data_IF_353784273814
#
_entry.id   IF_353784273814
#
_cell.length_a   1.000
_cell.length_b   1.000
_cell.length_c   1.000
_cell.angle_alpha   90.00
_cell.angle_beta   90.00
_cell.angle_gamma   90.00
#
_symmetry.space_group_name_H-M   'P 1'
#
loop_
_entity.id
_entity.type
_entity.pdbx_description
1 polymer ?
#
# COMPACT_ATOMS: atom_id res chain seq x y z
N UNK A 1 -22.03 -17.45 12.88
CA UNK A 1 -22.00 -16.08 12.13
C UNK A 1 -20.33 -16.05 11.44
N UNK A 2 -20.20 -15.82 10.05
CA UNK A 2 -19.12 -16.00 9.65
C UNK A 2 -18.93 -14.50 8.72
N UNK A 3 -18.05 -13.64 8.47
CA UNK A 3 -17.39 -12.23 7.83
C UNK A 3 -16.93 -12.98 6.73
N UNK A 4 -17.03 -11.60 5.58
CA UNK A 4 -15.84 -12.26 4.30
C UNK A 4 -15.03 -11.49 4.86
N UNK A 5 -13.86 -11.12 4.07
CA UNK A 5 -12.44 -10.68 4.54
C UNK A 5 -12.14 -9.72 3.85
N UNK A 6 -13.43 -9.12 3.28
CA UNK A 6 -13.61 -7.73 2.61
C UNK A 6 -14.16 -6.74 3.60
N UNK A 7 -15.13 -7.06 4.54
CA UNK A 7 -15.91 -6.67 5.55
C UNK A 7 -15.09 -6.54 6.42
N UNK A 8 -14.33 -7.34 6.76
CA UNK A 8 -13.63 -6.98 7.81
C UNK A 8 -12.58 -6.18 7.84
N UNK A 9 -11.77 -6.06 6.28
CA UNK A 9 -10.92 -5.03 6.48
C UNK A 9 -11.67 -3.64 6.99
N UNK A 10 -12.90 -3.40 5.94
CA UNK A 10 -13.45 -2.28 5.86
C UNK A 10 -13.92 -1.44 7.33
N UNK A 11 -14.59 -2.65 8.31
CA UNK A 11 -14.89 -2.70 9.92
C UNK A 11 -13.42 -2.55 10.33
N UNK A 12 -12.40 -2.97 10.22
CA UNK A 12 -10.82 -2.46 11.11
C UNK A 12 -10.66 -1.06 10.21
N UNK A 13 -10.90 -0.46 9.35
CA UNK A 13 -10.56 0.63 8.56
C UNK A 13 -11.50 1.60 9.13
N UNK A 14 -12.89 1.47 9.35
CA UNK A 14 -13.80 2.44 9.81
C UNK A 14 -13.54 2.85 11.27
N UNK A 15 -13.21 1.33 11.53
CA UNK A 15 -13.77 1.48 13.31
C UNK A 15 -12.40 1.62 13.74
N UNK A 16 -11.30 1.94 13.08
CA UNK A 16 -9.81 3.02 13.37
C UNK A 16 -10.37 3.90 13.14
N UNK A 17 -10.67 4.91 12.35
CA UNK A 17 -10.55 6.18 12.06
C UNK A 17 -11.53 6.50 12.64
N UNK A 18 -13.08 5.65 13.20
CA UNK A 18 -14.25 6.34 14.24
C UNK A 18 -13.43 6.57 15.34
N UNK A 19 -12.91 4.99 16.48
CA UNK A 19 -12.51 5.30 17.61
C UNK A 19 -10.74 6.05 17.98
N UNK A 20 -10.50 6.01 17.34
CA UNK A 20 -9.21 6.69 17.08
C UNK A 20 -9.91 8.25 17.09
N UNK A 21 -9.71 8.77 15.76
CA UNK A 21 -10.67 9.62 15.65
C UNK A 21 -11.63 10.50 16.61
N UNK A 22 -12.35 9.80 17.19
CA UNK A 22 -12.66 10.60 18.67
C UNK A 22 -12.03 10.75 19.64
N UNK A 23 -11.32 9.75 20.23
CA UNK A 23 -10.14 9.12 21.04
C UNK A 23 -9.48 10.86 21.39
N UNK A 24 -8.73 11.38 19.91
CA UNK A 24 -8.14 12.35 19.67
C UNK A 24 -8.72 13.51 19.70
N UNK A 25 -10.08 13.72 19.49
CA UNK A 25 -11.24 15.00 19.80
C UNK A 25 -11.08 14.95 21.19
N UNK A 26 -11.11 14.06 22.28
CA UNK A 26 -11.55 13.84 23.52
C UNK A 26 -10.21 14.11 24.27
N UNK A 27 -9.12 13.71 23.49
CA UNK A 27 -8.07 14.13 24.36
C UNK A 27 -7.33 15.57 24.50
N UNK A 28 -7.85 16.15 23.27
CA UNK A 28 -7.24 17.38 22.58
C UNK A 28 -5.70 17.23 21.72
N UNK A 29 -5.55 16.18 21.71
CA UNK A 29 -3.99 15.95 21.43
C UNK A 29 -4.11 14.46 20.24
N UNK A 30 -3.51 14.47 19.48
CA UNK A 30 -3.23 13.90 17.84
C UNK A 30 -2.32 12.53 18.26
N UNK A 31 -2.56 11.10 17.63
CA UNK A 31 -2.07 10.34 17.58
C UNK A 31 -1.02 9.75 16.06
N UNK A 32 -0.74 9.03 15.63
CA UNK A 32 0.29 8.11 14.63
C UNK A 32 1.34 9.15 14.58
N UNK A 33 1.72 9.36 13.32
CA UNK A 33 2.83 10.35 12.88
C UNK A 33 2.81 11.73 13.50
N UNK A 34 1.74 12.17 14.13
CA UNK A 34 2.08 13.43 14.29
C UNK A 34 1.20 13.36 16.46
N UNK A 35 2.19 12.76 16.86
CA UNK A 35 2.59 12.63 18.66
C UNK A 35 2.33 13.44 19.25
N UNK A 36 1.27 14.07 20.04
CA UNK A 36 1.36 14.89 21.06
C UNK A 36 1.14 16.28 20.21
N UNK A 37 0.46 16.46 18.87
CA UNK A 37 -0.04 17.85 18.18
C UNK A 37 -1.07 18.08 19.01
N UNK A 38 -1.38 19.59 19.53
CA UNK A 38 -2.47 19.92 20.11
C UNK A 38 -3.91 20.15 19.03
N UNK A 39 -4.70 19.62 19.24
CA UNK A 39 -6.00 20.24 18.34
C UNK A 39 -6.54 21.75 18.35
N UNK A 40 -6.88 22.20 17.12
CA UNK A 40 -7.61 23.21 17.50
C UNK A 40 -9.33 23.14 17.70
N UNK A 41 -10.10 24.11 17.55
CA UNK A 41 -11.50 23.70 17.17
C UNK A 41 -12.10 23.57 16.05
N UNK A 42 -11.40 23.43 14.68
CA UNK A 42 -11.47 23.23 13.40
C UNK A 42 -12.10 21.56 13.12
N UNK A 43 -11.21 21.08 14.41
CA UNK A 43 -10.65 19.41 14.29
C UNK A 43 -12.18 18.78 14.27
N UNK A 44 -12.95 18.84 14.57
CA UNK A 44 -14.71 18.09 14.66
C UNK A 44 -14.98 18.04 13.25
N UNK A 45 -14.69 19.77 12.99
CA UNK A 45 -15.44 19.65 11.21
C UNK A 45 -14.69 18.75 10.10
N UNK A 46 -13.17 18.86 10.23
CA UNK A 46 -11.95 18.06 9.54
C UNK A 46 -12.56 16.70 9.27
N UNK A 47 -12.52 16.02 10.96
CA UNK A 47 -12.87 14.94 10.76
C UNK A 47 -13.83 14.12 10.58
N UNK A 48 -15.07 15.05 10.74
CA UNK A 48 -16.25 14.71 10.31
C UNK A 48 -16.38 14.21 8.06
N UNK A 49 -15.73 15.95 7.62
CA UNK A 49 -15.61 15.41 6.54
C UNK A 49 -14.93 14.66 6.06
N UNK A 50 -13.64 14.04 6.60
CA UNK A 50 -13.17 13.20 6.65
C UNK A 50 -13.37 11.54 6.53
N UNK A 51 -14.76 11.80 7.49
CA UNK A 51 -15.28 10.42 7.18
C UNK A 51 -16.29 9.78 6.63
N UNK A 52 -17.25 11.34 6.02
CA UNK A 52 -17.64 11.58 4.71
C UNK A 52 -17.16 11.11 2.90
N UNK A 53 -15.59 11.45 3.43
CA UNK A 53 -14.71 11.31 2.44
C UNK A 53 -14.60 9.63 1.97
N UNK A 54 -14.58 9.17 3.32
CA UNK A 54 -14.02 7.74 3.50
C UNK A 54 -15.36 6.20 2.63
N UNK A 55 -16.40 6.98 3.28
CA UNK A 55 -17.57 6.59 2.93
C UNK A 55 -17.74 6.70 1.36
N UNK A 56 -17.62 7.89 0.91
CA UNK A 56 -17.51 8.16 -0.15
C UNK A 56 -16.81 7.40 -1.34
N UNK A 57 -15.75 7.01 -0.79
CA UNK A 57 -14.20 6.34 -1.44
C UNK A 57 -14.80 4.88 -1.74
N UNK A 58 -15.28 4.69 -0.28
CA UNK A 58 -15.86 3.38 -0.72
C UNK A 58 -16.82 2.72 -1.47
N UNK A 59 -17.68 3.90 -1.49
CA UNK A 59 -19.42 3.74 -2.43
C UNK A 59 -18.71 4.12 -3.74
N UNK A 60 -17.85 5.05 -4.23
CA UNK A 60 -17.36 4.96 -5.65
C UNK A 60 -16.56 3.36 -5.89
N UNK A 61 -15.30 3.02 -5.19
CA UNK A 61 -15.16 1.78 -5.27
C UNK A 61 -16.09 0.38 -5.41
N UNK A 62 -17.25 0.57 -4.89
CA UNK A 62 -18.11 -0.64 -5.02
C UNK A 62 -18.50 -0.47 -6.07
N UNK A 63 -19.27 0.59 -6.30
CA UNK A 63 -20.31 1.43 -7.73
C UNK A 63 -19.09 0.59 -8.80
N UNK A 64 -17.98 1.15 -8.91
CA UNK A 64 -17.31 1.19 -10.06
C UNK A 64 -16.74 -0.58 -9.54
N UNK A 65 -16.90 -1.83 -8.92
CA UNK A 65 -16.84 -2.72 -8.79
C UNK A 65 -18.56 -3.41 -9.47
N UNK A 66 -19.15 -3.18 -9.32
CA UNK A 66 -20.35 -3.60 -9.77
C UNK A 66 -21.02 -3.30 -10.89
N UNK A 67 -20.70 -2.24 -11.86
CA UNK A 67 -20.64 -1.99 -12.98
C UNK A 67 -19.91 -2.78 -14.26
N UNK A 68 -18.37 -3.45 -13.34
CA UNK A 68 -17.52 -3.60 -14.30
C UNK A 68 -17.71 -5.50 -14.52
N UNK A 69 -18.48 -5.99 -15.40
CA UNK A 69 -18.82 -7.11 -16.03
C UNK A 69 -17.75 -7.97 -17.40
N UNK A 70 -16.74 -8.37 -16.48
CA UNK A 70 -15.65 -9.08 -18.09
C UNK A 70 -16.59 -10.07 -18.53
N UNK A 71 -16.61 -10.16 -19.79
CA UNK A 71 -17.16 -11.48 -20.62
C UNK A 71 -16.71 -12.62 -20.09
N UNK A 72 -15.78 -12.74 -19.98
CA UNK A 72 -14.79 -14.03 -19.90
C UNK A 72 -13.52 -14.14 -19.03
N UNK A 73 -13.79 -15.20 -18.08
CA UNK A 73 -12.29 -15.01 -17.11
C UNK A 73 -10.94 -16.06 -17.65
N UNK A 74 -10.04 -15.32 -17.23
CA UNK A 74 -8.69 -16.01 -18.21
C UNK A 74 -8.54 -17.52 -16.83
N UNK A 75 -7.85 -17.81 -17.97
CA UNK A 75 -7.51 -19.36 -17.00
C UNK A 75 -6.02 -18.88 -17.07
N UNK A 76 -6.10 -18.47 -15.81
CA UNK A 76 -4.48 -18.51 -15.48
C UNK A 76 -4.00 -20.06 -15.07
N UNK A 77 -2.89 -20.53 -15.77
CA UNK A 77 -2.25 -21.61 -15.52
C UNK A 77 -1.02 -21.50 -16.73
N UNK A 78 -0.18 -20.75 -15.76
CA UNK A 78 0.70 -20.88 -16.61
C UNK A 78 2.77 -20.82 -15.70
N UNK A 79 3.02 -22.35 -15.67
CA UNK A 79 3.85 -22.72 -15.07
C UNK A 79 5.51 -21.83 -15.39
N UNK A 80 5.17 -20.97 -16.79
CA UNK A 80 6.23 -20.16 -17.50
C UNK A 80 6.28 -18.78 -16.58
N UNK A 81 4.96 -18.45 -16.14
CA UNK A 81 5.19 -16.88 -15.59
C UNK A 81 5.13 -17.33 -14.07
N UNK A 82 5.29 -17.97 -13.34
CA UNK A 82 5.85 -18.37 -12.11
C UNK A 82 7.08 -18.64 -12.12
N UNK A 83 8.27 -19.00 -13.53
CA UNK A 83 9.23 -18.94 -13.17
C UNK A 83 9.96 -17.55 -13.73
N UNK A 84 8.90 -17.26 -14.68
CA UNK A 84 9.35 -15.56 -15.14
C UNK A 84 9.38 -14.98 -13.83
N UNK A 85 8.30 -15.14 -12.72
CA UNK A 85 8.53 -14.18 -11.83
C UNK A 85 9.77 -14.51 -10.54
N UNK A 86 10.24 -16.34 -10.67
CA UNK A 86 10.81 -16.37 -9.59
C UNK A 86 12.67 -15.66 -10.22
N UNK A 87 12.78 -15.64 -11.80
CA UNK A 87 14.05 -15.48 -12.61
C UNK A 87 13.82 -13.70 -11.94
N UNK A 88 12.75 -13.13 -11.79
CA UNK A 88 13.16 -11.68 -11.68
C UNK A 88 12.89 -10.74 -10.50
N UNK A 89 12.71 -11.98 -9.47
CA UNK A 89 12.61 -11.37 -8.18
C UNK A 89 14.04 -11.79 -7.46
N UNK A 90 15.10 -12.82 -8.29
CA UNK A 90 16.51 -13.13 -8.29
C UNK A 90 17.21 -12.09 -8.74
N UNK A 91 16.73 -11.67 -9.66
CA UNK A 91 17.84 -10.85 -10.47
C UNK A 91 17.57 -9.65 -9.92
N UNK A 92 16.42 -9.13 -9.13
CA UNK A 92 16.40 -7.77 -8.41
C UNK A 92 16.55 -8.25 -6.70
N UNK A 93 16.55 -8.94 -6.57
CA UNK A 93 17.21 -9.49 -5.02
C UNK A 93 19.07 -9.19 -4.89
N UNK A 94 19.55 -10.07 -6.14
CA UNK A 94 21.06 -9.74 -6.61
C UNK A 94 21.28 -8.36 -6.82
N UNK A 95 20.41 -7.61 -7.88
CA UNK A 95 20.58 -6.20 -8.27
C UNK A 95 20.56 -5.27 -6.48
N UNK A 96 18.97 -5.64 -5.96
CA UNK A 96 19.25 -4.60 -4.53
C UNK A 96 20.40 -5.54 -3.44
N UNK A 97 21.07 -5.95 -3.76
CA UNK A 97 21.99 -6.90 -2.97
C UNK A 97 23.54 -5.80 -3.53
N UNK A 98 23.96 -5.68 -4.70
CA UNK A 98 25.11 -5.46 -5.24
C UNK A 98 25.04 -3.41 -5.22
N UNK A 99 23.64 -2.97 -5.15
CA UNK A 99 23.69 -1.42 -5.15
C UNK A 99 22.98 -0.83 -4.17
N UNK A 100 21.87 -1.94 -2.84
CA UNK A 100 21.74 -1.35 -2.19
C UNK A 100 20.15 -0.57 -2.74
N UNK A 101 19.75 -0.47 -3.89
CA UNK A 101 18.67 -0.23 -3.99
C UNK A 101 17.45 -1.01 -3.50
N UNK A 102 16.18 -0.11 -2.40
CA UNK A 102 15.00 -0.89 -1.99
C UNK A 102 15.64 -1.05 -0.52
N UNK A 103 16.64 -1.34 -0.38
CA UNK A 103 17.07 -1.46 1.34
C UNK A 103 16.79 -0.29 2.13
N UNK A 104 15.95 -0.30 3.10
CA UNK A 104 15.68 0.69 4.35
C UNK A 104 16.72 0.49 4.84
N UNK A 105 17.66 1.37 4.77
CA UNK A 105 18.96 1.80 5.87
C UNK A 105 19.00 3.36 5.78
N UNK A 106 19.40 4.17 6.99
CA UNK A 106 19.92 5.09 7.35
C UNK A 106 20.20 6.09 5.73
N UNK A 107 20.62 5.79 4.76
CA UNK A 107 21.01 6.30 3.46
C UNK A 107 20.21 6.16 2.43
N UNK A 108 18.72 5.81 2.89
CA UNK A 108 17.19 5.21 1.90
C UNK A 108 17.73 5.80 0.56
N UNK A 109 17.63 7.34 0.75
CA UNK A 109 17.74 8.50 -0.19
C UNK A 109 18.70 8.91 -0.72
N UNK A 110 20.06 8.61 -0.24
CA UNK A 110 21.04 8.99 -1.09
C UNK A 110 21.90 8.02 -1.60
N UNK A 111 20.96 6.76 -2.02
CA UNK A 111 21.24 5.39 -3.22
C UNK A 111 20.63 6.15 -4.59
N UNK A 112 21.86 6.39 -5.09
CA UNK A 112 21.89 7.22 -6.34
C UNK A 112 22.55 6.09 -7.44
N UNK A 113 21.75 5.28 -7.74
CA UNK A 113 22.02 4.07 -8.87
C UNK A 113 21.74 4.49 -10.30
N UNK A 114 22.80 5.18 -11.24
CA UNK A 114 22.53 5.59 -12.32
C UNK A 114 23.13 4.80 -13.88
N UNK A 115 22.12 3.45 -13.58
CA UNK A 115 22.69 2.29 -15.21
C UNK A 115 21.22 2.01 -15.16
N UNK A 116 21.36 1.59 -16.78
CA UNK A 116 19.83 1.69 -17.30
C UNK A 116 18.74 0.36 -17.09
N UNK A 117 19.68 -0.57 -16.29
CA UNK A 117 19.26 -1.55 -15.57
C UNK A 117 18.04 -1.38 -14.35
N UNK A 118 18.32 0.25 -13.75
CA UNK A 118 16.96 0.23 -13.31
C UNK A 118 15.86 0.41 -13.46
N UNK A 119 15.71 1.23 -14.71
CA UNK A 119 14.49 0.68 -15.42
C UNK A 119 13.12 -0.26 -15.57
N UNK A 120 14.53 -1.42 -15.50
CA UNK A 120 13.57 -2.37 -16.13
C UNK A 120 13.29 -2.93 -14.40
N UNK A 121 13.54 -2.93 -13.37
CA UNK A 121 12.99 -2.92 -12.03
C UNK A 121 12.07 -2.38 -11.54
N UNK A 122 12.27 -0.74 -12.03
CA UNK A 122 11.10 0.30 -11.82
C UNK A 122 9.88 -0.37 -12.83
N UNK A 123 9.91 -0.50 -13.88
CA UNK A 123 8.91 -1.11 -15.04
C UNK A 123 8.50 -2.43 -14.55
N UNK A 124 8.76 -3.40 -14.38
CA UNK A 124 8.30 -4.69 -13.73
C UNK A 124 8.13 -4.18 -12.24
N UNK A 125 8.51 -3.35 -11.47
CA UNK A 125 8.50 -3.52 -10.13
C UNK A 125 8.18 -5.64 -9.31
N UNK A 126 9.35 -6.13 -9.41
CA UNK A 126 9.44 -7.46 -9.01
C UNK A 126 8.53 -7.81 -7.82
N UNK A 127 8.20 -6.95 -6.74
CA UNK A 127 7.55 -7.06 -5.60
C UNK A 127 5.85 -7.33 -5.71
N UNK A 128 5.67 -6.32 -6.35
CA UNK A 128 4.43 -5.85 -7.01
C UNK A 128 3.60 -7.06 -8.01
N UNK A 129 4.68 -7.33 -9.06
CA UNK A 129 4.48 -8.33 -9.73
C UNK A 129 4.44 -9.72 -9.20
N UNK A 130 4.99 -9.93 -8.50
CA UNK A 130 5.22 -11.32 -7.45
C UNK A 130 3.79 -11.19 -6.67
N UNK A 131 3.42 -9.99 -5.83
CA UNK A 131 1.80 -10.09 -5.16
C UNK A 131 0.60 -10.20 -6.35
N UNK A 132 0.35 -9.81 -7.26
CA UNK A 132 -0.33 -9.92 -8.61
C UNK A 132 -0.18 -10.72 -9.06
N UNK A 133 0.80 -11.30 -8.94
CA UNK A 133 0.78 -13.00 -9.02
C UNK A 133 0.18 -13.76 -8.45
N UNK A 134 0.59 -13.75 -7.20
CA UNK A 134 0.34 -14.40 -6.08
C UNK A 134 -1.61 -14.56 -5.81
N UNK A 135 -2.43 -13.24 -5.32
CA UNK A 135 -3.61 -12.96 -6.26
C UNK A 135 -4.13 -13.70 -7.03
N UNK A 136 -3.63 -14.26 -8.36
CA UNK A 136 -4.11 -14.32 -9.71
C UNK A 136 -4.08 -16.43 -9.66
N UNK A 137 -2.67 -16.23 -9.07
CA UNK A 137 -2.86 -18.10 -9.07
C UNK A 137 -4.13 -18.63 -8.26
N UNK A 138 -4.11 -19.77 -8.70
CA UNK A 138 -4.73 -20.83 -7.89
C UNK A 138 -4.10 -21.37 -6.45
N UNK A 139 -3.11 -21.79 -7.03
CA UNK A 139 -2.07 -22.11 -6.61
C UNK A 139 -1.22 -21.16 -5.21
N UNK A 140 -0.47 -21.72 -4.20
CA UNK A 140 0.20 -20.96 -3.67
C UNK A 140 1.79 -21.83 -4.27
N UNK A 141 2.26 -20.21 -5.13
CA UNK A 141 4.19 -21.18 -5.58
C UNK A 141 4.77 -21.04 -3.98
N UNK A 142 5.25 -22.14 -3.49
CA UNK A 142 5.62 -21.72 -1.89
C UNK A 142 7.57 -20.99 -2.42
N UNK A 143 8.24 -21.56 -3.66
CA UNK A 143 9.38 -21.23 -4.21
C UNK A 143 9.33 -19.56 -4.13
N UNK A 144 8.64 -18.80 -4.85
CA UNK A 144 8.09 -17.23 -5.00
C UNK A 144 7.67 -17.01 -3.67
N UNK A 145 7.22 -17.27 -2.74
CA UNK A 145 6.88 -16.74 -1.72
C UNK A 145 7.92 -16.77 -0.89
N UNK A 146 8.76 -17.93 -0.54
CA UNK A 146 10.01 -17.84 0.01
C UNK A 146 11.34 -16.85 -0.51
N UNK A 147 11.47 -16.76 -1.56
CA UNK A 147 12.17 -15.69 -2.31
C UNK A 147 11.52 -14.34 -1.84
N UNK A 148 10.24 -14.11 -1.96
CA UNK A 148 9.72 -12.83 -1.77
C UNK A 148 10.04 -12.80 -0.26
N UNK A 149 9.81 -13.27 0.93
CA UNK A 149 10.52 -13.09 1.96
C UNK A 149 11.28 -12.88 2.37
N UNK A 150 12.31 -13.46 1.77
CA UNK A 150 13.90 -13.34 2.26
C UNK A 150 14.14 -12.15 1.48
N UNK A 151 13.68 -11.52 0.08
CA UNK A 151 14.44 -10.18 0.11
C UNK A 151 13.96 -9.59 0.21
N UNK A 152 12.50 -9.13 0.87
CA UNK A 152 12.03 -7.95 2.17
C UNK A 152 12.17 -8.25 3.17
N UNK A 153 12.75 -9.41 3.96
CA UNK A 153 13.42 -9.60 4.84
C UNK A 153 14.96 -8.90 5.19
N UNK A 154 15.90 -9.37 3.92
CA UNK A 154 16.93 -8.77 3.83
C UNK A 154 16.78 -7.20 3.48
N UNK A 155 16.53 -6.60 2.86
CA UNK A 155 15.59 -5.23 2.35
C UNK A 155 14.95 -4.04 3.87
N UNK A 156 14.82 -4.91 4.69
CA UNK A 156 13.71 -4.56 5.72
C UNK A 156 12.39 -3.95 5.98
N UNK A 157 11.36 -5.08 4.68
CA UNK A 157 10.34 -5.07 4.52
C UNK A 157 9.28 -5.78 5.15
N UNK A 158 10.16 -6.82 5.98
CA UNK A 158 9.46 -7.99 6.45
C UNK A 158 8.43 -7.65 6.78
N UNK A 159 7.65 -6.68 7.71
CA UNK A 159 6.81 -6.71 8.04
C UNK A 159 5.34 -6.52 7.00
N UNK A 160 5.48 -5.42 6.00
CA UNK A 160 4.65 -4.96 4.62
C UNK A 160 4.74 -6.54 4.11
N UNK A 161 5.79 -6.91 3.68
CA UNK A 161 5.50 -8.14 2.99
C UNK A 161 4.62 -9.28 4.04
N UNK A 162 4.83 -9.81 5.16
CA UNK A 162 4.13 -10.84 5.94
C UNK A 162 2.17 -10.51 5.49
N UNK A 163 2.14 -9.19 5.91
CA UNK A 163 1.13 -8.49 5.74
C UNK A 163 0.63 -8.52 4.83
N UNK A 164 0.75 -8.41 3.15
CA UNK A 164 0.67 -8.68 2.13
C UNK A 164 0.26 -10.25 1.63
N UNK A 165 0.92 -10.89 1.85
CA UNK A 165 0.56 -12.91 1.65
C UNK A 165 -0.30 -13.35 2.75
N UNK A 166 -0.37 -13.05 3.55
CA UNK A 166 -1.58 -12.87 4.64
C UNK A 166 -2.97 -12.22 3.97
N UNK A 167 -2.77 -11.28 3.75
CA UNK A 167 -4.42 -10.71 3.25
C UNK A 167 -4.35 -11.09 1.67
N UNK A 168 -3.67 -11.66 1.25
CA UNK A 168 -3.44 -12.45 -0.10
C UNK A 168 -4.48 -14.00 0.20
N UNK A 169 -3.61 -14.60 1.00
CA UNK A 169 -3.97 -16.15 1.49
C UNK A 169 -5.09 -15.72 1.93
N UNK A 170 -5.91 -15.13 2.92
CA UNK A 170 -7.28 -15.03 3.47
C UNK A 170 -8.22 -14.82 2.30
N UNK A 171 -7.72 -13.72 1.36
CA UNK A 171 -8.26 -13.68 0.59
C UNK A 171 -8.83 -14.98 -0.37
N UNK A 172 -8.01 -15.20 -0.44
CA UNK A 172 -8.33 -16.24 -1.72
C UNK A 172 -8.96 -17.70 -1.09
N UNK A 173 -8.85 -18.38 0.32
CA UNK A 173 -9.22 -19.16 1.31
C UNK A 173 -10.62 -18.86 1.85
N UNK A 174 -11.30 -17.83 2.10
CA UNK A 174 -12.12 -16.71 2.77
C UNK A 174 -12.91 -16.58 1.62
N UNK A 175 -12.43 -15.95 0.69
CA UNK A 175 -13.45 -15.11 -0.46
C UNK A 175 -14.92 -15.56 -0.66
N UNK A 176 -14.94 -16.66 -0.97
CA UNK A 176 -16.55 -17.58 -0.85
C UNK A 176 -17.45 -17.71 0.37
N UNK A 177 -16.33 -18.34 1.37
CA UNK A 177 -16.94 -18.89 2.43
C UNK A 177 -17.28 -18.44 4.09
N UNK A 178 -16.45 -16.93 3.66
CA UNK A 178 -15.71 -16.11 4.93
C UNK A 178 -15.32 -16.99 6.30
N UNK A 179 -14.64 -15.86 6.81
CA UNK A 179 -14.23 -16.35 8.06
C UNK A 179 -15.14 -16.50 8.95
N UNK A 180 -14.98 -17.76 10.06
CA UNK A 180 -15.75 -17.74 11.50
C UNK A 180 -15.30 -16.69 12.68
N UNK A 181 -16.28 -16.32 13.22
CA UNK A 181 -16.21 -15.17 14.06
C UNK A 181 -15.18 -15.74 14.76
N UNK A 182 -15.14 -17.09 15.65
CA UNK A 182 -14.34 -17.77 16.70
C UNK A 182 -12.82 -17.99 16.57
N UNK A 183 -12.30 -17.64 14.67
CA UNK A 183 -11.14 -17.19 14.68
C UNK A 183 -10.40 -15.92 14.43
N UNK A 184 -10.93 -15.20 15.03
CA UNK A 184 -10.94 -13.67 15.04
C UNK A 184 -9.79 -13.36 16.27
N UNK A 185 -10.59 -14.08 17.56
CA UNK A 185 -9.91 -13.72 18.77
C UNK A 185 -8.09 -13.84 18.78
N UNK A 186 -8.12 -15.49 18.02
CA UNK A 186 -6.96 -16.35 17.80
C UNK A 186 -6.11 -15.52 16.70
N UNK A 187 -6.50 -14.80 15.83
CA UNK A 187 -5.68 -14.30 14.71
C UNK A 187 -5.07 -12.51 15.69
N UNK A 188 -5.88 -12.01 16.34
CA UNK A 188 -5.83 -11.23 17.49
C UNK A 188 -4.61 -11.52 18.25
N UNK A 189 -4.66 -12.37 19.09
CA UNK A 189 -3.45 -13.37 19.87
C UNK A 189 -2.66 -13.70 18.88
N UNK A 190 -2.61 -14.35 17.62
CA UNK A 190 -1.50 -14.34 17.41
C UNK A 190 -0.75 -12.92 16.34
N UNK A 191 -0.94 -11.61 16.23
CA UNK A 191 -0.89 -10.62 16.15
C UNK A 191 0.00 -10.28 17.11
N UNK A 192 -0.87 -9.83 18.48
CA UNK A 192 0.11 -9.31 19.46
C UNK A 192 1.21 -10.33 19.87
N UNK A 193 1.00 -11.49 19.79
CA UNK A 193 2.24 -12.40 20.37
C UNK A 193 3.41 -12.09 19.09
N UNK A 194 3.43 -12.08 18.08
CA UNK A 194 4.23 -11.72 17.10
C UNK A 194 4.79 -10.68 16.38
N UNK A 195 3.96 -9.72 16.69
CA UNK A 195 4.36 -8.15 16.47
C UNK A 195 5.60 -7.99 17.09
N UNK A 196 5.98 -7.88 18.51
CA UNK A 196 7.28 -7.55 19.46
C UNK A 196 8.33 -7.97 18.17
N UNK A 197 8.57 -9.60 18.14
CA UNK A 197 9.45 -10.19 17.09
C UNK A 197 9.39 -9.93 15.40
N UNK A 198 8.25 -9.30 14.92
CA UNK A 198 8.38 -8.64 13.83
C UNK A 198 9.31 -7.31 13.56
N UNK A 199 8.80 -6.48 14.92
CA UNK A 199 9.50 -5.44 14.68
C UNK A 199 10.62 -5.35 14.97
N UNK A 200 11.74 -6.57 15.91
CA UNK A 200 12.59 -6.41 16.11
C UNK A 200 13.52 -6.87 15.31
N UNK A 201 13.18 -7.49 14.48
CA UNK A 201 13.53 -8.08 13.23
C UNK A 201 13.30 -7.19 11.98
N UNK A 202 12.67 -6.43 11.78
CA UNK A 202 12.67 -5.21 11.17
C UNK A 202 13.95 -4.33 11.44
N UNK A 203 14.01 -4.14 12.43
CA UNK A 203 15.04 -2.86 13.16
C UNK A 203 16.04 -3.55 13.24
N UNK A 204 16.92 -4.86 12.92
CA UNK A 204 18.08 -5.44 13.00
C UNK A 204 18.19 -5.37 11.42
N UNK A 205 17.81 -5.42 11.01
CA UNK A 205 17.79 -5.87 9.52
C UNK A 205 18.29 -4.56 8.49
N UNK A 206 17.21 -2.92 9.08
CA UNK A 206 17.68 -1.69 8.90
C UNK A 206 18.85 -1.26 9.28
N UNK A 207 19.56 -1.87 10.15
CA UNK A 207 20.68 -1.83 10.65
C UNK A 207 20.52 -0.96 12.02
N UNK A 208 19.48 -0.59 12.23
CA UNK A 208 19.29 0.53 13.73
C UNK A 208 19.45 -0.37 14.95
N UNK A 209 19.55 -1.40 15.59
CA UNK A 209 19.66 -2.32 16.02
C UNK A 209 20.99 -3.36 16.07
N UNK A 210 21.87 -4.30 17.22
CA UNK A 210 22.97 -4.82 16.94
C UNK A 210 21.72 -6.10 17.37
N UNK A 211 22.52 -7.57 17.03
CA UNK A 211 22.16 -8.57 17.21
C UNK A 211 22.77 -8.87 18.75
N UNK A 212 21.64 -8.47 19.89
CA UNK A 212 21.76 -8.77 21.04
C UNK A 212 20.85 -9.73 21.69
N UNK A 213 21.37 -10.86 22.59
CA UNK A 213 19.60 -11.26 23.10
C UNK A 213 18.72 -10.72 23.92
N UNK A 214 19.84 -9.82 25.09
CA UNK A 214 18.94 -8.63 25.91
C UNK A 214 18.00 -7.96 25.28
N UNK A 215 18.36 -7.51 23.96
CA UNK A 215 17.69 -6.56 23.25
C UNK A 215 15.95 -7.07 22.50
N UNK A 216 16.31 -8.78 22.69
CA UNK A 216 14.73 -9.54 22.22
C UNK A 216 13.86 -8.94 23.46
N UNK A 217 14.29 -9.33 24.54
CA UNK A 217 13.49 -9.56 26.23
C UNK A 217 12.83 -8.05 26.00
N UNK A 218 13.18 -6.61 26.02
CA UNK A 218 13.07 -5.39 26.13
C UNK A 218 12.16 -5.03 25.09
N UNK A 219 11.90 -5.64 23.75
CA UNK A 219 10.70 -5.98 22.77
C UNK A 219 9.87 -6.36 23.82
N UNK A 220 9.53 -6.66 24.39
CA UNK A 220 8.61 -7.07 25.45
C UNK A 220 8.10 -6.15 26.77
N UNK A 221 8.88 -5.59 26.76
CA UNK A 221 8.34 -4.31 27.99
C UNK A 221 6.99 -3.91 27.34
N UNK A 222 6.03 -3.10 28.58
CA UNK A 222 5.25 -3.05 28.09
C UNK A 222 4.98 -1.39 27.78
N UNK A 223 6.03 -0.54 27.47
CA UNK A 223 6.19 0.88 26.73
C UNK A 223 6.33 0.30 25.36
N UNK A 224 7.52 -0.68 25.52
CA UNK A 224 7.43 -0.66 23.65
C UNK A 224 6.43 -1.30 23.07
N UNK A 225 5.83 -2.40 23.71
CA UNK A 225 4.55 -2.74 23.48
C UNK A 225 3.20 -2.02 22.97
N UNK A 226 3.07 -1.31 23.86
CA UNK A 226 2.27 -0.06 23.41
C UNK A 226 2.54 0.73 22.40
N UNK A 227 4.03 1.21 22.64
CA UNK A 227 4.73 1.88 20.65
C UNK A 227 4.60 0.76 19.67
N UNK A 228 4.77 -0.05 19.74
CA UNK A 228 4.44 -1.10 18.52
C UNK A 228 3.36 -1.51 17.87
N UNK A 229 2.46 -1.55 19.06
CA UNK A 229 0.31 -1.32 18.92
C UNK A 229 0.08 -0.02 18.51
N UNK A 230 0.36 1.30 18.86
CA UNK A 230 0.36 2.31 18.58
C UNK A 230 0.78 2.29 17.29
N UNK A 231 2.01 1.96 16.66
CA UNK A 231 2.24 2.30 15.33
C UNK A 231 1.71 1.34 14.23
N UNK A 232 1.08 0.37 14.25
CA UNK A 232 0.74 -0.69 14.24
C UNK A 232 -0.95 0.03 13.69
N UNK A 233 -1.44 0.18 14.90
CA UNK A 233 -2.97 0.81 14.70
C UNK A 233 -3.07 1.96 13.85
N UNK A 234 -2.25 2.97 14.07
CA UNK A 234 -1.98 4.20 13.50
C UNK A 234 -2.14 3.94 11.78
N UNK A 235 -1.53 2.92 11.57
CA UNK A 235 -1.36 2.24 10.32
C UNK A 235 -2.77 2.40 9.65
N UNK A 236 -3.75 1.73 10.39
CA UNK A 236 -5.84 1.77 9.72
C UNK A 236 -6.46 2.79 10.08
N UNK A 237 -5.67 4.13 10.78
CA UNK A 237 -6.24 5.53 10.34
C UNK A 237 -5.43 6.78 9.75
N UNK A 238 -6.36 7.79 9.34
CA UNK A 238 -5.09 9.05 8.98
C UNK A 238 -6.00 10.20 9.02
N UNK A 239 -6.50 9.91 9.91
CA UNK A 239 -7.76 11.41 11.06
C UNK A 239 -6.47 12.15 11.23
N UNK A 240 -5.56 11.82 12.16
CA UNK A 240 -4.58 12.76 12.78
C UNK A 240 -4.08 13.57 11.54
N UNK A 241 -3.46 12.71 10.58
CA UNK A 241 -2.69 13.21 9.18
C UNK A 241 -3.50 14.10 8.73
N UNK A 242 -4.48 13.56 8.47
CA UNK A 242 -5.88 14.74 7.35
C UNK A 242 -5.60 16.08 8.15
N UNK A 243 -6.06 16.00 9.86
CA UNK A 243 -6.36 17.03 10.28
C UNK A 243 -5.20 18.01 10.44
N UNK A 244 -3.82 17.40 10.71
CA UNK A 244 -2.55 18.34 10.00
C UNK A 244 -2.53 18.82 8.43
N UNK A 245 -2.51 18.11 7.78
CA UNK A 245 -2.35 18.75 6.60
C UNK A 245 -3.63 19.59 5.50
N UNK A 246 -4.90 19.55 6.84
CA UNK A 246 -5.65 20.28 6.37
C UNK A 246 -5.29 21.80 7.32
N UNK A 247 -4.89 21.95 8.26
CA UNK A 247 -4.61 22.60 9.12
C UNK A 247 -3.45 23.55 8.61
N UNK A 248 -2.94 23.00 7.67
CA UNK A 248 -1.45 23.54 6.90
C UNK A 248 -1.43 23.35 5.42
N UNK A 249 -3.01 23.41 5.14
CA UNK A 249 -2.94 23.59 3.57
C UNK A 249 -2.46 24.93 2.70
N UNK A 250 -2.24 25.85 3.32
CA UNK A 250 -1.82 26.99 2.53
C UNK A 250 -0.39 26.79 1.97
N UNK A 251 0.48 25.67 3.08
CA UNK A 251 1.53 25.01 2.40
C UNK A 251 1.77 24.26 1.27
N UNK A 252 0.38 23.16 1.15
CA UNK A 252 0.47 22.21 0.23
C UNK A 252 -0.15 23.07 -0.74
N UNK A 253 -0.89 24.04 -0.91
CA UNK A 253 -0.62 25.21 -1.69
C UNK A 253 -0.11 25.68 -2.94
N UNK A 254 0.76 26.45 -2.06
CA UNK A 254 2.13 27.08 -2.16
C UNK A 254 2.71 25.75 -2.89
N UNK A 255 3.51 24.55 -2.13
CA UNK A 255 3.95 23.57 -2.88
C UNK A 255 3.18 22.91 -3.92
N UNK A 256 1.93 22.52 -4.21
CA UNK A 256 1.60 23.04 -5.57
C UNK A 256 1.58 24.01 -6.77
N UNK A 257 1.53 25.13 -6.10
CA UNK A 257 1.64 26.30 -7.34
C UNK A 257 2.88 26.12 -7.55
N UNK A 258 4.29 25.89 -6.96
CA UNK A 258 5.59 26.19 -7.39
C UNK A 258 5.72 25.02 -8.09
N UNK A 259 4.98 23.46 -8.20
CA UNK A 259 5.48 22.07 -8.41
C UNK A 259 6.21 21.63 -7.96
N UNK A 260 6.62 21.63 -6.47
CA UNK A 260 7.43 21.40 -5.48
C UNK A 260 7.15 19.45 -5.24
N UNK A 261 5.85 19.49 -5.54
CA UNK A 261 5.73 17.61 -5.31
C UNK A 261 4.87 17.18 -6.53
N UNK A 262 4.71 15.93 -7.09
CA UNK A 262 4.29 15.60 -8.31
C UNK A 262 2.51 15.35 -7.87
N UNK A 263 1.51 15.45 -8.60
CA UNK A 263 0.21 15.36 -8.52
C UNK A 263 0.05 13.48 -8.20
N UNK A 264 -0.90 12.99 -7.62
CA UNK A 264 -1.33 11.26 -7.65
C UNK A 264 -1.34 10.63 -8.76
N UNK A 265 -1.89 11.08 -9.69
CA UNK A 265 -1.89 11.03 -10.60
C UNK A 265 -0.70 10.75 -11.89
N UNK A 266 0.63 11.26 -11.64
CA UNK A 266 2.01 11.39 -11.89
C UNK A 266 2.47 9.84 -11.12
N UNK A 267 1.99 9.70 -10.07
CA UNK A 267 2.75 8.64 -9.34
C UNK A 267 2.32 7.28 -9.60
N UNK A 268 3.33 7.07 -10.93
CA UNK A 268 3.47 5.96 -11.70
C UNK A 268 4.83 5.66 -11.62
N UNK A 269 4.83 3.86 -12.47
CA UNK A 269 6.17 4.05 -12.76
C UNK A 269 7.19 4.70 -13.65
N UNK A 270 6.33 6.18 -14.40
CA UNK A 270 6.98 6.48 -15.28
C UNK A 270 7.14 8.38 -14.50
N UNK A 271 6.99 7.87 -13.27
CA UNK A 271 7.20 9.15 -11.99
C UNK A 271 8.28 10.07 -12.59
N UNK A 272 9.22 9.48 -12.41
CA UNK A 272 10.85 10.50 -12.56
C UNK A 272 10.77 10.62 -14.28
N UNK A 273 9.99 10.10 -15.15
CA UNK A 273 10.22 10.70 -16.38
C UNK A 273 9.11 11.77 -16.55
N UNK A 274 7.70 11.77 -16.31
CA UNK A 274 6.87 12.29 -16.18
C UNK A 274 7.61 13.73 -15.70
N UNK A 275 7.84 13.80 -14.05
CA UNK A 275 7.76 15.07 -13.46
C UNK A 275 8.94 15.85 -14.35
N UNK A 276 9.66 15.06 -14.78
CA UNK A 276 10.94 16.19 -15.95
C UNK A 276 10.35 16.27 -17.02
N UNK A 277 9.45 16.03 -17.58
CA UNK A 277 8.45 16.06 -19.26
C UNK A 277 7.08 17.51 -18.74
N UNK A 278 7.02 17.72 -17.33
CA UNK A 278 6.42 18.63 -17.13
C UNK A 278 7.32 19.76 -16.09
N UNK A 279 8.12 19.11 -15.65
CA UNK A 279 9.05 20.83 -14.99
C UNK A 279 8.76 20.73 -13.79
N UNK A 280 8.46 19.84 -12.84
CA UNK A 280 8.63 19.73 -11.38
C UNK A 280 10.04 19.63 -11.28
N UNK A 281 9.50 20.49 -9.74
CA UNK A 281 11.12 20.85 -9.23
C UNK A 281 11.61 19.61 -8.54
N UNK A 282 10.37 18.79 -7.77
CA UNK A 282 11.04 17.25 -7.10
C UNK A 282 10.19 16.53 -7.20
N UNK A 283 10.48 15.25 -7.57
CA UNK A 283 10.00 14.12 -7.98
C UNK A 283 9.50 13.36 -6.58
N UNK A 284 9.14 14.29 -5.57
CA UNK A 284 8.24 13.70 -4.10
C UNK A 284 6.41 13.57 -4.55
N UNK A 285 6.28 12.80 -3.66
CA UNK A 285 5.00 13.15 -3.20
C UNK A 285 4.50 13.64 -3.11
N UNK A 286 3.19 13.96 -2.41
CA UNK A 286 2.43 14.59 -1.16
C UNK A 286 2.54 14.29 0.04
N UNK A 287 2.46 12.41 0.11
CA UNK A 287 3.03 11.79 1.21
C UNK A 287 4.69 12.41 2.30
N UNK A 288 5.48 12.42 1.04
CA UNK A 288 6.67 12.32 1.23
C UNK A 288 6.55 14.26 1.65
N UNK A 289 5.88 15.55 0.93
CA UNK A 289 6.04 16.75 0.91
C UNK A 289 5.57 17.25 2.12
N UNK A 290 4.60 16.58 2.32
CA UNK A 290 3.95 17.04 3.44
C UNK A 290 4.54 16.25 5.10
N UNK A 291 5.36 15.55 4.97
CA UNK A 291 6.54 14.91 5.76
C UNK A 291 7.58 15.75 6.50
N UNK A 292 8.18 16.07 5.19
CA UNK A 292 9.54 17.09 5.23
C UNK A 292 8.75 18.50 5.52
N UNK A 293 7.51 18.99 5.04
CA UNK A 293 7.20 20.47 5.12
C UNK A 293 6.33 20.76 6.54
N UNK A 294 5.39 19.73 7.05
CA UNK A 294 4.80 19.84 8.45
C UNK A 294 5.12 19.19 8.86
N UNK A 295 5.77 17.78 9.09
CA UNK A 295 6.45 17.28 10.15
C UNK A 295 7.93 17.45 10.15
N UNK A 296 8.38 18.04 9.67
CA UNK A 296 9.69 18.21 9.93
C UNK A 296 10.65 17.11 9.65
N UNK A 297 10.19 15.77 9.22
CA UNK A 297 10.99 14.35 8.69
C UNK A 297 11.22 13.90 7.68
N UNK A 298 12.28 14.45 7.50
CA UNK A 298 12.75 13.27 6.66
C UNK A 298 14.14 12.90 6.69
N UNK A 299 13.74 11.19 6.33
CA UNK A 299 13.18 10.69 5.05
C UNK A 299 11.89 9.87 5.89
N UNK A 300 10.78 10.34 5.25
CA UNK A 300 9.85 9.65 5.23
C UNK A 300 8.43 9.61 4.58
N UNK A 301 7.22 8.67 4.15
CA UNK A 301 6.24 9.12 4.02
C UNK A 301 5.23 8.97 5.08
N UNK A 302 4.14 10.06 4.97
CA UNK A 302 2.90 10.09 6.02
C UNK A 302 1.42 9.51 5.18
N UNK A 303 1.04 9.18 5.98
CA UNK A 303 -0.20 9.22 4.97
C UNK A 303 -0.95 10.52 4.91
N UNK A 304 -1.55 10.59 3.69
CA UNK A 304 -2.42 11.43 3.66
C UNK A 304 -4.24 11.00 3.03
N UNK A 305 -5.01 11.52 3.59
CA UNK A 305 -6.24 11.35 4.05
C UNK A 305 -6.87 11.59 2.41
N UNK A 306 -8.10 11.66 2.37
CA UNK A 306 -9.60 12.08 0.84
C UNK A 306 -9.33 13.67 1.07
N UNK A 307 -9.35 14.11 2.27
CA UNK A 307 -9.60 15.49 2.18
C UNK A 307 -9.26 16.74 1.78
N UNK A 308 -7.34 16.45 2.12
CA UNK A 308 -6.34 17.37 1.33
C UNK A 308 -6.56 17.39 0.12
N UNK A 309 -6.70 16.06 -0.63
CA UNK A 309 -7.17 16.21 -2.48
C UNK A 309 -7.70 17.18 -2.81
N UNK A 310 -9.02 17.33 -1.72
CA UNK A 310 -9.91 18.01 -2.37
C UNK A 310 -10.19 19.47 -1.89
N UNK A 311 -9.27 19.89 -0.85
CA UNK A 311 -8.83 21.45 -0.68
C UNK A 311 -7.71 21.93 -1.17
N UNK A 312 -7.01 21.14 -2.15
CA UNK A 312 -6.00 22.03 -2.68
C UNK A 312 -6.58 23.18 -3.32
N UNK A 313 -6.90 22.53 -4.23
CA UNK A 313 -7.45 23.32 -5.61
C UNK A 313 -8.74 22.66 -6.16
N UNK A 314 -9.86 23.42 -6.56
CA UNK A 314 -11.30 23.13 -7.40
C UNK A 314 -10.65 22.18 -8.73
N UNK A 315 -9.76 22.30 -9.42
CA UNK A 315 -8.92 21.38 -10.56
C UNK A 315 -8.39 20.22 -10.01
N UNK A 316 -7.95 19.96 -9.12
CA UNK A 316 -6.89 19.06 -8.75
C UNK A 316 -8.26 18.20 -8.41
N UNK A 317 -9.32 18.10 -7.78
CA UNK A 317 -10.30 17.89 -6.92
C UNK A 317 -11.02 17.09 -7.96
N UNK A 318 -11.57 17.78 -9.27
CA UNK A 318 -12.23 16.81 -10.06
C UNK A 318 -11.62 15.81 -10.64
N UNK A 319 -10.21 16.14 -11.34
CA UNK A 319 -9.31 15.35 -11.73
C UNK A 319 -9.02 14.39 -10.51
N UNK A 320 -8.97 14.25 -9.60
CA UNK A 320 -8.63 13.31 -8.05
C UNK A 320 -9.98 12.26 -8.03
N UNK A 321 -11.28 12.43 -8.12
CA UNK A 321 -12.32 11.90 -8.55
C UNK A 321 -12.44 11.04 -9.64
N UNK A 322 -12.36 11.83 -10.95
CA UNK A 322 -12.12 10.67 -12.24
C UNK A 322 -11.14 9.99 -12.34
N UNK A 323 -10.09 10.09 -11.68
CA UNK A 323 -8.98 9.61 -11.72
C UNK A 323 -8.98 7.84 -10.80
N UNK A 324 -9.55 8.44 -10.13
CA UNK A 324 -10.13 7.00 -8.76
C UNK A 324 -10.72 6.46 -9.24
N UNK A 325 -11.83 6.68 -9.90
CA UNK A 325 -13.06 6.37 -10.65
C UNK A 325 -12.55 5.62 -11.74
N UNK A 326 -11.85 5.97 -12.36
CA UNK A 326 -11.05 5.13 -13.55
C UNK A 326 -9.95 4.42 -13.35
N UNK A 327 -9.33 4.27 -11.74
CA UNK A 327 -8.51 3.35 -11.78
C UNK A 327 -9.24 1.77 -10.32
N UNK A 328 -10.35 2.72 -10.05
CA UNK A 328 -11.35 1.16 -9.73
C UNK A 328 -11.93 0.32 -10.70
N UNK A 329 -12.27 1.15 -11.62
CA UNK A 329 -13.09 0.92 -12.53
C UNK A 329 -11.65 -0.80 -13.65
N UNK A 330 -10.78 -0.49 -13.89
CA UNK A 330 -9.75 -0.87 -14.19
C UNK A 330 -9.01 -1.44 -13.38
N UNK A 331 -8.41 -1.39 -12.09
CA UNK A 331 -8.75 -2.26 -11.05
C UNK A 331 -9.33 -3.78 -10.79
N UNK A 332 -10.97 -3.44 -11.09
CA UNK A 332 -11.70 -4.47 -11.34
C UNK A 332 -11.38 -4.63 -12.40
N UNK A 333 -11.51 -4.35 -13.37
CA UNK A 333 -11.99 -5.29 -14.22
C UNK A 333 -10.59 -5.88 -15.16
N UNK A 334 -9.40 -5.68 -14.48
CA UNK A 334 -7.90 -6.95 -14.09
C UNK A 334 -8.68 -7.59 -13.33
N UNK A 335 -9.10 -7.69 -12.39
CA UNK A 335 -8.69 -8.65 -10.88
C UNK A 335 -9.93 -9.59 -11.36
N UNK A 336 -11.07 -8.76 -11.61
CA UNK A 336 -12.33 -9.76 -12.58
C UNK A 336 -12.10 -10.75 -13.25
N UNK A 337 -11.22 -10.04 -14.27
CA UNK A 337 -10.61 -10.98 -15.12
C UNK A 337 -9.74 -12.27 -15.40
N UNK A 338 -9.24 -11.60 -14.43
CA UNK A 338 -7.79 -12.67 -13.85
C UNK A 338 -7.87 -13.52 -12.53
N UNK A 339 -8.67 -13.13 -12.09
CA UNK A 339 -8.87 -14.56 -10.34
C UNK A 339 -10.07 -15.20 -10.66
N UNK A 340 -10.01 -16.06 -10.11
CA UNK A 340 -10.86 -17.70 -10.46
C UNK A 340 -11.89 -17.18 -9.28
N UNK A 341 -12.08 -16.03 -8.55
CA UNK A 341 -13.27 -16.09 -7.39
C UNK A 341 -13.16 -14.80 -7.01
N UNK A 342 -14.19 -14.46 -6.16
CA UNK A 342 -14.72 -13.11 -5.94
C UNK A 342 -13.31 -11.82 -5.34
N UNK A 343 -13.34 -11.71 -6.35
CA UNK A 343 -11.96 -10.26 -6.38
C UNK A 343 -12.54 -9.35 -5.71
N UNK A 344 -14.02 -8.82 -5.11
CA UNK A 344 -13.82 -7.68 -4.33
C UNK A 344 -12.78 -7.81 -3.07
N UNK A 345 -12.51 -8.84 -2.45
CA UNK A 345 -11.89 -8.59 -1.12
C UNK A 345 -10.24 -7.83 -1.74
N UNK A 346 -9.95 -8.38 -3.16
CA UNK A 346 -8.47 -7.60 -3.48
C UNK A 346 -8.74 -6.18 -4.02
N UNK A 347 -9.85 -6.21 -4.65
CA UNK A 347 -10.26 -4.17 -4.83
C UNK A 347 -9.91 -3.73 -3.17
N UNK A 348 -10.73 -4.22 -2.41
CA UNK A 348 -10.82 -3.31 -0.98
C UNK A 348 -9.65 -3.10 -0.60
N UNK A 349 -9.12 -4.57 0.10
CA UNK A 349 -7.45 -4.53 0.20
C UNK A 349 -6.14 -3.84 -0.42
N UNK A 350 -6.27 -3.58 -1.53
CA UNK A 350 -5.24 -3.24 -2.35
C UNK A 350 -6.14 -1.56 -1.88
N UNK A 351 -7.00 -0.87 -3.11
CA UNK A 351 -7.48 0.18 -2.20
C UNK A 351 -7.57 0.84 -1.09
N UNK A 352 -7.67 0.29 0.47
CA UNK A 352 -7.83 0.99 0.97
C UNK A 352 -6.31 0.93 1.64
N UNK A 353 -5.81 -0.01 1.47
CA UNK A 353 -4.04 0.07 2.25
C UNK A 353 -3.31 1.19 1.34
N UNK A 354 -3.32 1.54 0.23
CA UNK A 354 -2.42 2.45 -0.87
C UNK A 354 -3.57 3.42 -1.03
N UNK A 355 -4.29 3.36 -1.57
CA UNK A 355 -4.76 4.25 -2.41
C UNK A 355 -5.41 5.31 -1.43
N UNK A 356 -6.09 5.05 -0.26
CA UNK A 356 -6.59 5.76 0.51
C UNK A 356 -6.03 6.01 1.42
N UNK A 357 -4.43 5.56 1.78
CA UNK A 357 -3.67 6.84 2.44
C UNK A 357 -2.70 7.63 1.75
N UNK A 358 -3.34 7.97 0.47
CA UNK A 358 -2.75 8.65 -0.83
C UNK A 358 -1.01 7.77 -0.69
N UNK A 359 -0.67 6.31 -0.96
CA UNK A 359 0.01 5.74 -1.57
C UNK A 359 0.02 5.19 -2.91
N UNK A 360 -0.11 6.67 -4.11
CA UNK A 360 -0.56 6.69 -5.04
C UNK A 360 0.41 5.56 -6.12
N UNK A 361 1.86 6.04 -6.18
CA UNK A 361 2.93 4.98 -6.47
C UNK A 361 2.85 3.63 -6.15
N UNK A 362 2.32 3.09 -5.17
CA UNK A 362 2.09 1.73 -4.54
C UNK A 362 1.14 1.51 -5.19
N UNK A 363 0.77 1.94 -5.24
CA UNK A 363 -1.59 1.69 -6.27
C UNK A 363 -1.05 1.35 -7.17
N UNK A 364 -0.81 2.35 -8.14
CA UNK A 364 -0.74 2.31 -9.47
C UNK A 364 0.36 1.44 -9.77
N UNK A 365 1.53 1.50 -9.22
CA UNK A 365 2.16 -0.08 -9.61
C UNK A 365 1.59 -1.65 -9.88
N UNK A 366 0.71 -1.46 -8.46
CA UNK A 366 0.29 -2.69 -8.50
C UNK A 366 -1.36 -2.92 -9.66
N UNK A 367 -1.44 -2.20 -9.92
CA UNK A 367 -2.63 -1.77 -10.89
C UNK A 367 -1.48 -2.09 -12.31
N UNK A 368 -0.19 -1.38 -12.34
CA UNK A 368 0.65 -1.65 -13.37
C UNK A 368 1.22 -3.37 -13.89
N UNK A 369 1.22 -3.75 -12.49
CA UNK A 369 1.36 -5.46 -12.18
C UNK A 369 0.59 -6.33 -12.94
N UNK A 370 -0.69 -5.88 -12.72
CA UNK A 370 -1.57 -6.70 -12.88
C UNK A 370 -1.90 -6.62 -14.57
N UNK A 371 -1.63 -5.41 -14.98
CA UNK A 371 -1.48 -4.86 -16.74
C UNK A 371 -0.40 -5.99 -17.58
N UNK A 372 1.02 -5.65 -16.57
CA UNK A 372 1.19 -6.58 -17.69
C UNK A 372 1.12 -7.77 -17.20
N UNK A 373 0.78 -8.41 -16.33
CA UNK A 373 0.85 -10.28 -16.22
C UNK A 373 -0.71 -10.46 -17.33
N UNK A 374 -1.26 -9.30 -17.88
CA UNK A 374 -2.64 -9.66 -18.59
C UNK A 374 -1.90 -9.60 -20.07
N UNK A 375 -1.13 -8.68 -20.31
CA UNK A 375 -0.45 -8.70 -21.79
C UNK A 375 0.52 -9.86 -21.81
N UNK A 376 1.35 -10.09 -20.90
CA UNK A 376 1.97 -11.36 -21.20
C UNK A 376 1.57 -12.76 -21.39
N UNK A 377 -0.05 -12.91 -20.78
CA UNK A 377 -0.28 -13.53 -20.93
C UNK A 377 -1.40 -14.22 -22.16
N UNK A 378 -1.68 -12.54 -22.94
CA UNK A 378 -2.01 -12.38 -24.08
C UNK A 378 -1.25 -13.26 -25.29
N UNK A 379 -0.43 -12.49 -24.89
CA UNK A 379 1.00 -12.21 -25.97
C UNK A 379 1.45 -14.27 -25.98
N UNK A 380 1.35 -15.07 -24.40
CA UNK A 380 1.74 -16.54 -24.71
C UNK A 380 0.41 -17.18 -25.25
N UNK A 381 -0.75 -16.65 -24.83
CA UNK A 381 -1.80 -17.37 -25.78
C UNK A 381 -2.28 -17.39 -27.24
N UNK A 382 -1.56 -16.32 -27.65
CA UNK A 382 -1.21 -15.79 -28.64
C UNK A 382 -1.03 -16.72 -29.83
N UNK A 383 0.92 -17.31 -29.17
CA UNK A 383 1.62 -17.79 -29.49
C UNK A 383 0.84 -19.55 -29.87
N UNK A 384 0.62 -20.05 -28.91
CA UNK A 384 0.02 -21.67 -28.74
C UNK A 384 -1.35 -21.71 -29.81
N UNK A 385 -2.05 -20.66 -30.23
CA UNK A 385 -2.91 -20.94 -31.15
C UNK A 385 -2.02 -21.03 -32.68
N UNK A 386 -1.30 -20.17 -32.93
CA UNK A 386 -0.41 -19.81 -33.90
C UNK A 386 0.25 -21.57 -34.72
N UNK A 387 0.70 -22.54 -33.75
CA UNK A 387 1.41 -23.63 -33.79
C UNK A 387 0.52 -24.47 -33.42
N UNK A 388 -0.70 -24.53 -33.99
CA UNK A 388 -2.02 -25.29 -34.54
C UNK A 388 -2.62 -24.75 -35.52
N UNK A 389 -1.78 -25.49 -36.62
CA UNK A 389 -2.08 -24.81 -38.07
C UNK A 389 -1.25 -25.91 -38.98
#
# INVERSE_FOLDING_TARGET
>A
MRISPATLIIFIYLFSNILLGANYGYTGILGGDFINIEISDSYWGIYFFELVCILLFLLLLRLAYLIVKPNKHFIYKNKSMNIFIFIIQTLFLIYSYTTGVGQLSENFYEIKVDNPIKYIFTFLNPDYLFLASLCIDKKNNKANIALYLFSNLYRGWIAGALFSIFMIIISKRYSKHGIKLKYIPILLILFFTAAPSIYYVKYITRGAESIERTNISDYYSQELYNKILNAALSRFQHVSETYCIVENIDIIRLGNENSDFVPFYFETPAKNILSKVFDFQNNISLTQYSAEKILGKSPGNIHVGIAPWLIITPWLTLIYILSLLFSFVFLAFLLKKMCSGNAWTFCVWISITLAMHGWFSSYYTFIWSFFVIFILNKINLGLTKTNKA
#
